data_IF_202654255464
#
_entry.id   IF_202654255464
#
_cell.length_a   1.000
_cell.length_b   1.000
_cell.length_c   1.000
_cell.angle_alpha   90.00
_cell.angle_beta   90.00
_cell.angle_gamma   90.00
#
_symmetry.space_group_name_H-M   'P 1'
#
loop_
_entity.id
_entity.type
_entity.pdbx_description
1 polymer ?
#
# COMPACT_ATOMS: atom_id res chain seq x y z
N UNK A 1 7.37 4.48 -57.11
CA UNK A 1 5.93 3.58 -56.56
C UNK A 1 6.85 2.37 -55.24
N UNK A 2 7.81 2.04 -55.70
CA UNK A 2 8.08 0.91 -54.90
C UNK A 2 9.04 1.39 -53.64
N UNK A 3 9.51 2.68 -53.36
CA UNK A 3 9.67 3.28 -52.31
C UNK A 3 8.68 3.47 -51.29
N UNK A 4 7.23 4.43 -52.01
CA UNK A 4 6.21 4.56 -51.29
C UNK A 4 5.92 3.61 -50.60
N UNK A 5 5.58 2.36 -50.95
CA UNK A 5 5.19 1.27 -50.26
C UNK A 5 5.94 1.14 -49.09
N UNK A 6 7.06 1.20 -48.85
CA UNK A 6 7.91 0.74 -47.33
C UNK A 6 7.70 1.25 -46.56
N UNK A 7 7.77 2.51 -46.42
CA UNK A 7 7.34 3.80 -45.63
C UNK A 7 6.10 3.20 -45.02
N UNK A 8 4.88 3.29 -45.97
CA UNK A 8 3.86 3.07 -45.87
C UNK A 8 3.91 1.88 -44.88
N UNK A 9 4.32 0.64 -45.05
CA UNK A 9 3.81 -0.72 -44.36
C UNK A 9 4.83 -0.57 -43.05
N UNK A 10 6.27 0.57 -42.90
CA UNK A 10 6.98 1.12 -41.77
C UNK A 10 6.12 1.30 -40.77
N UNK A 11 5.00 2.49 -41.03
CA UNK A 11 4.29 3.39 -40.65
C UNK A 11 3.16 2.37 -39.90
N UNK A 12 2.54 1.60 -40.95
CA UNK A 12 1.63 0.73 -40.45
C UNK A 12 1.78 -0.17 -39.31
N UNK A 13 2.92 -0.60 -39.40
CA UNK A 13 3.60 -1.32 -38.28
C UNK A 13 3.78 -1.05 -37.14
N UNK A 14 4.59 0.23 -37.32
CA UNK A 14 4.92 1.33 -36.02
C UNK A 14 3.22 1.83 -35.35
N UNK A 15 2.94 1.85 -36.31
CA UNK A 15 1.39 2.81 -35.55
C UNK A 15 0.32 1.54 -35.06
N UNK A 16 0.57 0.43 -35.12
CA UNK A 16 0.10 -0.99 -34.31
C UNK A 16 0.23 -1.61 -33.36
N UNK A 17 1.77 -1.36 -33.18
CA UNK A 17 2.43 -1.52 -32.07
C UNK A 17 2.19 -0.31 -30.72
N UNK A 18 1.72 0.86 -31.73
CA UNK A 18 1.48 1.71 -30.37
C UNK A 18 0.09 1.93 -29.79
N UNK A 19 -0.62 1.03 -30.43
CA UNK A 19 -2.14 1.07 -30.14
C UNK A 19 -2.51 -0.12 -29.48
N UNK A 20 -2.00 -1.30 -29.57
CA UNK A 20 -2.14 -2.10 -28.49
C UNK A 20 -1.54 -1.82 -26.50
N UNK A 21 -2.86 -1.01 -26.03
CA UNK A 21 -2.39 -1.29 -24.85
C UNK A 21 -2.30 -2.52 -24.01
N UNK A 22 -1.44 -3.36 -23.05
CA UNK A 22 -1.24 -4.64 -22.57
C UNK A 22 -2.79 -5.07 -22.13
N UNK A 23 -2.80 -6.00 -22.65
CA UNK A 23 -3.82 -7.19 -22.45
C UNK A 23 -3.36 -7.12 -20.95
N UNK A 24 -4.44 -7.55 -20.03
CA UNK A 24 -4.74 -8.08 -18.58
C UNK A 24 -3.47 -8.44 -18.07
N UNK A 25 -2.44 -8.22 -16.87
CA UNK A 25 -0.99 -8.69 -17.03
C UNK A 25 -1.40 -9.49 -15.57
N UNK A 26 -0.22 -10.63 -15.90
CA UNK A 26 -0.17 -11.40 -15.01
C UNK A 26 1.84 -10.94 -14.57
N UNK A 27 1.76 -10.54 -13.39
CA UNK A 27 3.38 -9.74 -12.88
C UNK A 27 3.78 -10.90 -11.46
N UNK A 28 4.91 -11.17 -11.66
CA UNK A 28 5.97 -11.60 -10.49
C UNK A 28 6.38 -10.92 -9.49
N UNK A 29 6.54 -10.91 -8.71
CA UNK A 29 7.78 -10.76 -8.07
C UNK A 29 8.77 -11.52 -8.09
N UNK A 30 10.31 -11.60 -7.84
CA UNK A 30 11.10 -12.63 -8.04
C UNK A 30 11.82 -11.97 -6.99
N UNK A 31 12.28 -11.77 -5.81
CA UNK A 31 13.16 -11.89 -4.71
C UNK A 31 15.36 -12.56 -5.54
N UNK A 32 15.40 -11.42 -5.09
CA UNK A 32 16.69 -11.29 -5.96
C UNK A 32 17.67 -13.00 -4.98
N UNK A 33 17.34 -12.93 -3.84
CA UNK A 33 18.05 -13.93 -2.95
C UNK A 33 17.24 -15.16 -3.26
N UNK A 34 16.32 -15.77 -3.97
CA UNK A 34 15.32 -16.87 -4.10
C UNK A 34 15.91 -17.58 -5.39
N UNK A 35 15.31 -19.16 -6.12
CA UNK A 35 15.58 -19.63 -7.25
C UNK A 35 15.31 -18.65 -8.10
N UNK A 36 15.66 -18.75 -9.50
CA UNK A 36 14.78 -18.16 -10.95
C UNK A 36 13.61 -18.48 -11.02
N UNK A 37 12.56 -18.17 -11.88
CA UNK A 37 11.57 -18.55 -12.14
C UNK A 37 12.01 -19.90 -12.80
N UNK A 38 11.18 -21.02 -13.43
CA UNK A 38 11.54 -22.12 -14.25
C UNK A 38 10.56 -21.80 -15.42
N UNK A 39 11.25 -22.30 -16.64
CA UNK A 39 9.81 -22.27 -17.67
C UNK A 39 8.97 -22.23 -17.97
N UNK A 40 8.11 -23.14 -16.82
CA UNK A 40 6.76 -23.38 -16.72
C UNK A 40 5.91 -22.03 -16.02
N UNK A 41 7.11 -21.23 -15.28
CA UNK A 41 6.42 -19.94 -14.40
C UNK A 41 6.47 -18.89 -15.43
N UNK A 42 7.82 -19.00 -16.28
CA UNK A 42 7.80 -17.75 -16.80
C UNK A 42 7.14 -17.88 -18.68
N UNK A 43 6.35 -18.65 -18.60
CA UNK A 43 5.33 -18.78 -19.28
C UNK A 43 3.90 -18.57 -19.31
N UNK A 44 3.78 -18.36 -18.00
CA UNK A 44 2.45 -17.70 -17.36
C UNK A 44 2.47 -16.20 -17.18
N UNK A 45 3.88 -15.44 -16.92
CA UNK A 45 4.05 -14.43 -16.91
C UNK A 45 4.01 -12.86 -18.19
N UNK A 46 3.63 -11.67 -17.52
CA UNK A 46 3.76 -10.50 -19.27
C UNK A 46 5.14 -10.02 -18.29
N UNK A 47 5.11 -9.52 -17.12
CA UNK A 47 5.72 -9.33 -16.51
C UNK A 47 6.75 -9.22 -14.98
N UNK A 48 7.77 -9.11 -14.72
CA UNK A 48 8.58 -9.72 -13.61
C UNK A 48 8.88 -8.47 -12.64
N UNK A 49 9.03 -8.03 -11.60
CA UNK A 49 10.01 -7.40 -10.75
C UNK A 49 10.93 -7.88 -9.73
N UNK A 50 11.42 -7.78 -9.91
CA UNK A 50 12.93 -7.72 -9.43
C UNK A 50 12.97 -7.29 -7.94
N UNK A 51 12.74 -8.20 -6.85
CA UNK A 51 13.18 -7.38 -5.76
C UNK A 51 14.43 -8.20 -5.12
N UNK A 52 14.73 -7.29 -4.36
CA UNK A 52 15.09 -5.74 -4.60
C UNK A 52 16.29 -4.97 -4.58
N UNK A 53 16.29 -3.49 -5.07
CA UNK A 53 16.85 -2.35 -4.99
C UNK A 53 16.70 -2.01 -3.77
N UNK A 54 17.47 -1.33 -2.57
CA UNK A 54 17.91 -1.24 -1.50
C UNK A 54 18.67 -0.69 -1.23
N UNK A 55 18.75 -0.15 0.19
CA UNK A 55 19.98 1.10 0.93
C UNK A 55 19.97 0.33 2.30
N UNK A 56 20.09 -1.38 2.29
CA UNK A 56 21.39 -2.14 3.44
C UNK A 56 21.79 -2.64 3.25
N UNK A 57 22.67 -3.59 4.44
CA UNK A 57 22.79 -4.93 4.09
C UNK A 57 22.13 -5.84 5.30
N UNK A 58 21.41 -6.81 5.07
CA UNK A 58 21.04 -7.57 5.84
C UNK A 58 21.53 -8.26 6.78
N UNK A 59 20.82 -8.19 8.06
CA UNK A 59 21.04 -8.39 8.96
C UNK A 59 20.12 -8.69 10.39
N UNK A 60 20.38 -9.54 11.30
CA UNK A 60 19.88 -9.05 12.26
C UNK A 60 19.85 -9.18 13.27
N UNK A 61 18.59 -8.70 14.14
CA UNK A 61 17.55 -8.21 14.21
C UNK A 61 16.82 -7.93 13.19
N UNK A 62 17.96 -6.69 12.82
CA UNK A 62 17.40 -5.17 12.36
C UNK A 62 18.26 -5.20 10.86
N UNK A 63 18.28 -4.61 9.97
CA UNK A 63 19.20 -4.54 8.53
C UNK A 63 20.24 -3.56 8.68
N UNK A 64 21.58 -3.29 8.10
CA UNK A 64 22.36 -2.04 8.40
C UNK A 64 21.92 -1.58 7.48
N UNK A 65 21.12 -0.28 7.62
CA UNK A 65 21.14 0.80 6.93
C UNK A 65 22.23 1.45 6.76
N UNK A 66 22.19 2.21 5.13
CA UNK A 66 23.09 3.02 4.51
C UNK A 66 22.90 4.06 5.32
N UNK A 67 23.54 4.89 6.24
CA UNK A 67 23.15 6.25 6.51
C UNK A 67 23.20 7.28 5.09
N UNK A 68 23.92 7.19 4.33
CA UNK A 68 24.10 7.94 2.62
C UNK A 68 23.07 7.50 2.09
N UNK A 69 21.99 6.35 2.03
CA UNK A 69 20.84 5.99 0.92
C UNK A 69 21.76 5.36 -0.48
N UNK A 70 23.11 4.68 -0.09
CA UNK A 70 23.48 4.36 -1.48
C UNK A 70 22.82 3.01 -1.24
N UNK A 71 22.49 2.71 -2.73
CA UNK A 71 21.52 2.22 -3.25
C UNK A 71 22.32 1.19 -4.68
N UNK A 72 23.18 -0.28 -3.74
CA UNK A 72 24.01 -1.38 -4.54
C UNK A 72 23.01 -1.33 -5.60
N UNK A 73 23.57 -1.99 -7.03
CA UNK A 73 23.14 -2.90 -7.90
C UNK A 73 22.86 -4.09 -7.31
N UNK A 74 21.48 -4.33 -7.58
CA UNK A 74 20.76 -5.37 -7.12
C UNK A 74 21.02 -6.74 -7.76
N UNK A 75 21.25 -8.06 -7.43
CA UNK A 75 21.30 -9.66 -7.69
C UNK A 75 19.91 -9.51 -8.47
N UNK A 76 20.04 -10.46 -9.30
CA UNK A 76 18.13 -10.53 -10.45
C UNK A 76 17.63 -11.67 -9.58
N UNK A 77 18.13 -13.37 -9.51
CA UNK A 77 17.72 -14.23 -8.87
C UNK A 77 19.20 -15.14 -8.17
N UNK A 78 18.64 -16.15 -7.67
CA UNK A 78 20.07 -17.08 -7.36
C UNK A 78 20.74 -16.63 -6.54
N UNK A 79 20.91 -15.19 -6.36
CA UNK A 79 22.20 -14.52 -5.68
C UNK A 79 23.13 -14.09 -6.95
N UNK A 80 22.75 -14.43 -8.07
CA UNK A 80 23.53 -13.68 -9.34
C UNK A 80 22.94 -12.53 -10.18
N UNK A 81 24.30 -12.12 -10.79
CA UNK A 81 24.60 -10.64 -11.23
C UNK A 81 24.55 -10.53 -12.88
N UNK A 82 24.05 -11.74 -13.13
CA UNK A 82 23.97 -12.47 -14.89
C UNK A 82 23.00 -12.18 -15.61
N UNK A 83 23.54 -10.65 -16.61
CA UNK A 83 22.40 -9.87 -17.18
C UNK A 83 21.73 -10.82 -18.52
N UNK A 84 22.35 -11.94 -18.94
CA UNK A 84 21.93 -12.72 -19.48
C UNK A 84 20.13 -13.56 -19.19
N UNK A 85 20.42 -13.75 -17.64
CA UNK A 85 19.02 -13.70 -17.09
C UNK A 85 18.14 -12.87 -17.42
N UNK A 86 18.03 -11.70 -17.63
CA UNK A 86 16.87 -10.61 -17.89
C UNK A 86 16.99 -10.54 -19.84
N UNK A 87 18.33 -10.64 -19.66
CA UNK A 87 17.72 -10.94 -21.72
C UNK A 87 16.69 -11.72 -21.85
N UNK A 88 17.07 -13.39 -21.17
CA UNK A 88 16.47 -14.22 -21.78
C UNK A 88 14.82 -13.72 -21.31
N UNK A 89 14.65 -13.37 -20.12
CA UNK A 89 13.32 -12.98 -19.97
C UNK A 89 12.25 -12.24 -20.67
N UNK A 90 13.61 -10.92 -20.96
CA UNK A 90 12.80 -10.25 -21.94
C UNK A 90 12.81 -10.78 -23.30
N UNK A 91 13.24 -11.49 -23.83
CA UNK A 91 13.43 -12.37 -25.19
C UNK A 91 12.06 -13.36 -25.85
N UNK A 92 11.33 -13.63 -24.25
CA UNK A 92 9.89 -14.24 -24.77
C UNK A 92 8.92 -13.21 -24.54
N UNK A 93 9.44 -11.80 -24.00
CA UNK A 93 8.18 -10.54 -24.42
C UNK A 93 8.15 -10.75 -23.16
N UNK A 94 8.56 -10.71 -21.93
CA UNK A 94 8.45 -10.09 -20.61
C UNK A 94 8.85 -9.07 -20.49
N UNK A 95 7.99 -7.72 -19.66
CA UNK A 95 8.22 -6.67 -19.18
C UNK A 95 9.52 -6.84 -17.86
N UNK A 96 10.57 -6.35 -17.29
CA UNK A 96 11.30 -6.67 -16.62
C UNK A 96 11.57 -5.39 -15.79
N UNK A 97 10.94 -5.39 -15.03
CA UNK A 97 10.86 -4.02 -13.77
C UNK A 97 12.04 -3.89 -12.63
N UNK A 98 12.79 -3.21 -12.05
CA UNK A 98 13.32 -3.24 -10.26
C UNK A 98 12.31 -2.47 -9.44
N UNK A 99 12.29 -3.40 -8.22
CA UNK A 99 10.96 -2.68 -7.55
C UNK A 99 12.32 -2.06 -6.64
N UNK A 100 12.00 -0.85 -6.01
CA UNK A 100 12.98 -0.26 -4.94
C UNK A 100 12.06 -0.41 -3.94
N UNK A 101 12.42 -1.00 -2.86
CA UNK A 101 11.76 -1.10 -1.10
C UNK A 101 12.07 -2.38 -0.72
N UNK A 102 10.91 -2.53 -0.69
CA UNK A 102 10.16 -3.86 0.51
C UNK A 102 10.70 -3.91 1.51
N UNK A 103 9.91 -5.18 2.61
CA UNK A 103 9.70 -4.87 4.50
C UNK A 103 11.00 -4.57 4.94
N UNK A 104 11.82 -5.12 3.85
CA UNK A 104 13.51 -4.88 4.78
C UNK A 104 14.16 -3.12 4.74
N UNK A 105 14.01 -2.55 3.94
CA UNK A 105 14.00 -0.75 4.18
C UNK A 105 13.06 -0.22 5.52
N UNK A 106 11.69 -0.77 5.50
CA UNK A 106 11.60 -0.48 6.54
C UNK A 106 9.34 -1.20 6.75
N UNK A 107 9.18 -1.33 7.50
CA UNK A 107 7.92 -1.73 7.79
C UNK A 107 6.97 -0.86 8.76
N UNK A 108 5.79 -0.76 8.24
CA UNK A 108 4.83 0.10 8.96
C UNK A 108 3.98 -0.78 9.87
N UNK A 109 3.92 -1.76 9.93
CA UNK A 109 3.66 -3.21 10.95
C UNK A 109 4.11 -2.58 12.41
N UNK A 110 3.54 -3.51 13.68
CA UNK A 110 3.73 -3.99 14.70
C UNK A 110 5.35 -4.90 14.74
N UNK A 111 6.68 -4.56 15.74
CA UNK A 111 7.41 -5.45 15.87
C UNK A 111 8.37 -5.03 14.61
N UNK A 112 8.22 -4.45 13.18
CA UNK A 112 9.15 -3.82 12.80
C UNK A 112 10.43 -3.31 13.31
N UNK A 113 11.45 -3.15 13.31
CA UNK A 113 12.45 -2.16 13.65
C UNK A 113 13.52 -1.44 12.21
N UNK A 114 13.04 -1.55 11.03
CA UNK A 114 14.10 -1.62 10.09
C UNK A 114 13.08 0.16 9.63
N UNK A 115 14.53 0.75 9.50
CA UNK A 115 14.03 2.32 9.27
C UNK A 115 14.91 2.71 8.08
N UNK A 116 15.56 1.88 7.28
CA UNK A 116 16.51 2.59 6.42
C UNK A 116 15.98 3.57 5.56
N UNK A 117 14.73 3.95 5.31
CA UNK A 117 13.82 5.12 4.10
C UNK A 117 14.62 6.79 5.10
N UNK A 118 14.23 6.53 6.52
CA UNK A 118 14.60 7.42 6.74
C UNK A 118 16.11 8.33 6.39
N UNK A 119 16.76 7.64 5.90
CA UNK A 119 18.24 8.18 5.38
C UNK A 119 18.18 8.60 3.58
N UNK A 120 17.24 7.81 3.45
CA UNK A 120 16.77 8.47 1.79
C UNK A 120 16.29 9.88 1.76
N UNK A 121 15.31 10.25 3.06
CA UNK A 121 14.61 11.76 2.71
C UNK A 121 15.95 12.69 2.67
N UNK A 122 15.44 13.93 1.73
CA UNK A 122 16.62 14.65 1.39
C UNK A 122 17.58 14.87 0.48
N UNK A 123 17.25 13.20 -0.13
CA UNK A 123 18.56 12.64 -1.14
C UNK A 123 17.66 12.36 -2.47
N UNK A 124 16.75 12.51 -2.80
CA UNK A 124 15.76 11.96 -3.94
C UNK A 124 16.50 12.72 -5.65
N UNK A 125 17.37 13.20 -5.35
CA UNK A 125 17.72 13.64 -6.76
C UNK A 125 18.97 12.32 -7.01
N UNK A 126 19.53 11.64 -5.93
CA UNK A 126 20.92 10.90 -5.69
C UNK A 126 20.09 9.49 -6.00
N UNK A 127 19.01 9.32 -5.87
CA UNK A 127 17.79 8.25 -5.58
C UNK A 127 17.45 7.86 -7.07
N UNK A 128 16.62 9.16 -7.52
CA UNK A 128 16.15 8.92 -9.20
C UNK A 128 17.79 8.69 -9.67
N UNK A 129 19.07 9.63 -9.66
CA UNK A 129 20.06 9.39 -11.03
C UNK A 129 20.23 7.98 -10.44
N UNK A 130 20.22 7.19 -9.48
CA UNK A 130 20.66 5.93 -9.28
C UNK A 130 19.94 4.70 -9.65
N UNK A 131 18.69 4.93 -10.06
CA UNK A 131 17.58 4.30 -10.47
C UNK A 131 17.56 4.45 -11.72
N UNK A 132 17.81 5.40 -12.16
CA UNK A 132 17.89 5.63 -13.67
C UNK A 132 19.18 4.81 -14.35
N UNK A 133 20.34 4.70 -13.30
CA UNK A 133 21.52 4.24 -13.73
C UNK A 133 21.20 2.76 -13.81
N UNK A 134 21.05 2.43 -12.93
CA UNK A 134 20.27 0.81 -12.85
C UNK A 134 19.24 0.04 -13.75
N UNK A 135 18.47 1.39 -13.79
CA UNK A 135 17.57 0.85 -15.22
C UNK A 135 17.88 0.66 -16.43
N UNK A 136 19.06 1.64 -16.65
CA UNK A 136 20.31 1.52 -17.98
C UNK A 136 21.37 0.88 -18.09
N UNK A 137 22.00 0.41 -17.19
CA UNK A 137 22.77 -1.00 -17.14
C UNK A 137 22.66 -2.28 -17.03
N UNK A 138 21.43 -2.33 -16.60
CA UNK A 138 20.84 -3.77 -16.16
C UNK A 138 19.45 -3.76 -17.77
N UNK A 139 19.23 -2.76 -18.50
CA UNK A 139 18.49 -2.89 -19.78
C UNK A 139 16.97 -3.57 -19.08
N UNK A 140 16.57 -2.64 -18.02
CA UNK A 140 15.21 -2.90 -17.50
C UNK A 140 14.26 -1.76 -18.36
N UNK A 141 12.46 -2.47 -18.50
CA UNK A 141 11.88 -1.63 -19.07
C UNK A 141 11.15 -0.97 -18.06
N UNK A 142 11.51 -0.60 -16.86
CA UNK A 142 10.72 0.15 -15.08
C UNK A 142 11.78 0.09 -14.27
N UNK A 143 10.78 0.67 -13.64
CA UNK A 143 10.79 0.59 -11.83
C UNK A 143 9.48 0.93 -11.24
N UNK A 144 9.71 -0.10 -10.41
CA UNK A 144 8.18 -0.49 -9.55
C UNK A 144 8.84 0.85 -7.99
N UNK A 145 7.73 0.99 -7.23
CA UNK A 145 8.46 1.95 -6.08
C UNK A 145 7.46 1.14 -4.55
N UNK A 146 7.71 0.55 -4.05
CA UNK A 146 7.30 -0.85 -3.42
C UNK A 146 7.97 -0.20 -1.92
N UNK A 147 7.23 0.97 -1.59
CA UNK A 147 7.56 1.69 -0.02
C UNK A 147 6.41 1.13 0.86
N UNK A 148 7.33 0.19 1.88
CA UNK A 148 6.29 -0.23 2.94
C UNK A 148 6.82 0.59 4.30
N UNK A 149 6.94 1.98 4.44
CA UNK A 149 7.31 2.27 5.70
C UNK A 149 6.07 3.80 6.16
N UNK A 150 6.22 4.28 7.28
CA UNK A 150 5.06 5.09 7.65
C UNK A 150 5.10 6.54 6.45
N UNK A 151 3.86 6.99 6.49
CA UNK A 151 3.36 7.97 5.67
C UNK A 151 2.98 9.24 5.85
N UNK A 152 2.67 8.85 7.41
CA UNK A 152 2.43 9.77 8.24
C UNK A 152 2.94 9.84 9.38
N UNK A 153 3.66 11.10 10.85
CA UNK A 153 3.39 11.31 11.41
C UNK A 153 3.09 9.93 12.41
N UNK A 154 3.97 9.09 12.97
CA UNK A 154 3.39 8.32 13.93
C UNK A 154 4.49 8.45 15.44
N UNK A 155 4.05 9.57 15.83
CA UNK A 155 5.31 9.67 17.44
C UNK A 155 5.14 8.58 18.34
N UNK A 156 3.94 7.98 18.55
CA UNK A 156 4.13 6.67 19.46
C UNK A 156 4.89 5.54 19.32
N UNK A 157 4.77 5.60 17.85
CA UNK A 157 6.23 4.42 17.49
C UNK A 157 7.94 5.15 17.09
N UNK A 158 7.80 5.90 17.31
CA UNK A 158 8.82 7.53 17.22
C UNK A 158 9.17 7.92 15.76
N UNK A 159 8.21 7.74 15.04
CA UNK A 159 8.41 8.20 13.20
C UNK A 159 7.48 9.78 13.42
N UNK A 160 8.55 10.63 12.81
CA UNK A 160 8.02 12.25 13.52
C UNK A 160 8.11 13.01 11.44
N UNK A 161 8.36 12.16 10.80
CA UNK A 161 8.89 12.99 9.03
C UNK A 161 8.07 11.87 7.95
N UNK A 162 6.74 12.04 8.01
CA UNK A 162 5.57 11.68 7.40
C UNK A 162 5.39 12.69 6.38
N UNK A 163 5.53 13.83 6.38
CA UNK A 163 5.86 15.10 5.26
C UNK A 163 7.15 14.81 4.67
N UNK A 164 8.06 14.24 5.08
CA UNK A 164 9.27 14.01 4.35
C UNK A 164 9.06 12.56 3.34
N UNK A 165 8.49 11.92 3.89
CA UNK A 165 8.25 10.35 3.24
C UNK A 165 7.20 10.88 1.95
N UNK A 166 6.36 12.15 1.98
CA UNK A 166 5.41 12.06 1.12
C UNK A 166 6.24 12.70 0.17
N UNK A 167 7.03 14.18 0.26
CA UNK A 167 7.88 14.80 -0.46
C UNK A 167 8.76 14.01 -1.31
N UNK A 168 9.26 12.71 -0.29
CA UNK A 168 10.46 11.65 -1.09
C UNK A 168 9.74 11.15 -2.17
N UNK A 169 8.90 10.36 -1.95
CA UNK A 169 7.97 9.26 -2.77
C UNK A 169 7.30 10.46 -3.89
N UNK A 170 6.82 11.71 -3.74
CA UNK A 170 6.34 12.67 -4.83
C UNK A 170 7.60 12.57 -5.47
N UNK A 171 8.76 13.49 -5.36
CA UNK A 171 9.87 13.90 -5.48
C UNK A 171 10.45 12.97 -6.65
N UNK A 172 10.65 11.68 -6.09
CA UNK A 172 11.36 10.55 -6.52
C UNK A 172 10.41 9.88 -8.14
N UNK A 173 8.89 9.83 -7.79
CA UNK A 173 8.22 9.29 -9.00
C UNK A 173 8.08 10.68 -9.79
N UNK A 174 7.95 11.80 -9.71
CA UNK A 174 8.05 12.96 -10.41
C UNK A 174 9.34 13.22 -11.49
N UNK A 175 10.54 12.96 -10.50
CA UNK A 175 11.71 12.70 -11.12
C UNK A 175 12.25 11.69 -12.31
N UNK A 176 11.92 10.30 -11.97
CA UNK A 176 11.93 8.84 -12.15
C UNK A 176 11.08 9.12 -13.76
N UNK A 177 9.98 9.79 -13.62
CA UNK A 177 9.29 10.03 -15.18
C UNK A 177 9.58 10.89 -16.32
N UNK A 178 10.16 11.94 -15.53
CA UNK A 178 11.22 12.83 -16.52
C UNK A 178 12.40 12.58 -16.67
N UNK A 179 13.04 11.48 -16.10
CA UNK A 179 14.28 11.42 -16.58
C UNK A 179 14.31 9.90 -17.65
N UNK A 180 12.69 9.08 -17.60
CA UNK A 180 13.16 7.84 -18.10
C UNK A 180 11.63 7.95 -18.39
N UNK A 181 10.67 8.84 -19.45
CA UNK A 181 9.42 9.24 -19.95
C UNK A 181 9.35 7.67 -20.83
N UNK A 182 10.00 6.78 -21.59
CA UNK A 182 9.61 5.55 -22.28
C UNK A 182 9.89 4.20 -21.17
N UNK A 183 9.82 4.63 -20.04
CA UNK A 183 9.93 3.50 -18.80
C UNK A 183 8.45 2.69 -17.93
N UNK A 184 8.22 2.26 -17.77
CA UNK A 184 7.25 1.37 -16.73
C UNK A 184 8.01 2.71 -15.60
N UNK A 185 6.74 2.80 -14.61
CA UNK A 185 7.02 3.65 -13.77
C UNK A 185 5.54 2.74 -12.75
N UNK A 186 5.90 2.22 -11.96
CA UNK A 186 4.51 1.62 -11.06
C UNK A 186 5.23 2.18 -9.20
N UNK A 187 3.67 1.92 -8.49
CA UNK A 187 4.28 1.92 -7.44
C UNK A 187 3.08 0.37 -6.66
N UNK A 188 3.47 0.09 -5.54
CA UNK A 188 3.18 -1.30 -4.86
C UNK A 188 2.65 -0.83 -3.76
N UNK A 189 1.28 0.15 -3.03
CA UNK A 189 1.23 0.33 -1.85
C UNK A 189 0.10 -1.04 -1.39
N UNK A 190 0.73 -0.66 0.17
CA UNK A 190 -0.49 -1.70 0.67
C UNK A 190 -1.79 -0.52 0.51
N UNK A 191 -2.99 -1.99 0.64
CA UNK A 191 -4.29 -0.89 0.35
C UNK A 191 -4.98 0.21 1.38
N UNK A 192 -4.44 -0.04 2.74
CA UNK A 192 -4.81 0.81 3.49
C UNK A 192 -4.10 2.12 3.21
N UNK A 193 -3.04 2.00 2.73
CA UNK A 193 -2.31 3.16 2.75
C UNK A 193 -2.79 4.61 1.28
N UNK A 194 -3.61 3.50 0.37
CA UNK A 194 -4.56 4.09 -0.99
C UNK A 194 -5.65 4.27 -0.88
N UNK A 195 -6.29 4.41 0.46
CA UNK A 195 -7.67 4.90 0.86
C UNK A 195 -7.96 6.62 0.60
N UNK A 196 -9.21 6.82 0.25
CA UNK A 196 -9.35 8.06 0.13
C UNK A 196 -8.66 9.16 1.12
N UNK A 197 -8.36 10.39 1.16
CA UNK A 197 -7.97 10.61 2.63
C UNK A 197 -6.51 10.85 3.51
N UNK A 198 -5.59 9.51 2.98
CA UNK A 198 -4.64 9.53 3.71
C UNK A 198 -3.82 10.01 2.78
N UNK A 199 -2.34 10.42 3.43
CA UNK A 199 -1.30 11.39 2.73
C UNK A 199 -0.62 10.72 1.78
N UNK A 200 -1.16 9.52 1.35
CA UNK A 200 -0.41 8.58 0.43
C UNK A 200 -1.42 8.58 -0.93
N UNK A 201 -2.63 8.07 -0.74
CA UNK A 201 -3.71 8.57 -1.73
C UNK A 201 -3.36 10.28 -2.41
N UNK A 202 -3.50 10.60 -1.22
CA UNK A 202 -3.53 12.82 -1.95
C UNK A 202 -2.30 12.93 -2.60
N UNK A 203 -1.44 12.41 -2.50
CA UNK A 203 -0.04 12.16 -3.16
C UNK A 203 -0.10 11.75 -4.70
N UNK A 204 -0.46 10.64 -4.53
CA UNK A 204 -0.88 9.77 -5.91
C UNK A 204 -1.96 10.56 -6.54
N UNK A 205 -2.96 10.94 -6.11
CA UNK A 205 -3.80 11.95 -6.72
C UNK A 205 -3.15 13.37 -7.17
N UNK A 206 -1.99 13.86 -7.56
CA UNK A 206 -1.34 14.61 -7.83
C UNK A 206 -0.31 14.36 -8.60
N UNK A 207 0.55 12.65 -8.13
CA UNK A 207 1.22 12.80 -9.51
C UNK A 207 1.05 11.50 -10.28
N UNK A 208 -0.67 10.70 -10.14
CA UNK A 208 -0.82 9.91 -11.18
C UNK A 208 -0.68 9.11 -12.26
N UNK A 209 -0.86 10.68 -12.79
CA UNK A 209 -0.50 11.00 -14.20
C UNK A 209 0.85 10.48 -14.75
N UNK A 210 1.89 10.73 -13.79
CA UNK A 210 3.70 10.44 -13.89
C UNK A 210 3.63 8.21 -14.46
N UNK A 211 2.76 8.05 -13.64
CA UNK A 211 2.37 6.31 -13.25
C UNK A 211 1.94 5.50 -14.61
N UNK A 212 2.25 4.40 -15.02
CA UNK A 212 2.08 3.50 -15.94
C UNK A 212 0.99 2.59 -15.24
N UNK A 213 0.48 2.12 -14.34
CA UNK A 213 -0.32 1.75 -13.15
C UNK A 213 0.43 1.63 -11.72
N UNK A 214 -0.54 1.28 -10.96
CA UNK A 214 -0.89 0.99 -9.95
C UNK A 214 -0.74 -0.29 -9.39
N UNK A 215 -0.34 -0.77 -8.28
CA UNK A 215 -0.31 -2.51 -8.13
C UNK A 215 -0.40 -2.21 -6.46
N UNK A 216 -1.91 -1.97 -5.84
CA UNK A 216 -2.58 -2.68 -4.09
C UNK A 216 -2.09 -3.69 -4.05
N UNK A 217 -1.47 -3.85 -2.84
CA UNK A 217 -1.54 -5.16 -2.46
C UNK A 217 -2.83 -5.40 -1.66
N UNK A 218 -3.44 -6.11 -1.45
CA UNK A 218 -4.82 -6.64 -1.20
C UNK A 218 -4.60 -7.39 -0.58
N UNK A 219 -3.65 -7.42 0.33
CA UNK A 219 -3.11 -8.47 1.63
C UNK A 219 -2.26 -7.83 2.38
N UNK A 220 -2.56 -8.22 3.93
CA UNK A 220 -2.07 -7.32 4.98
C UNK A 220 -2.53 -6.04 5.50
N UNK A 221 -3.61 -5.57 4.46
CA UNK A 221 -3.82 -4.22 5.12
C UNK A 221 -5.72 -3.86 5.54
N UNK A 222 -6.46 -3.37 4.99
CA UNK A 222 -7.88 -3.74 5.03
C UNK A 222 -8.92 -4.16 4.62
N UNK A 223 -8.25 -4.84 3.44
CA UNK A 223 -9.24 -5.70 2.54
C UNK A 223 -9.12 -7.48 3.03
N UNK A 224 -9.74 -8.24 2.37
CA UNK A 224 -9.57 -9.37 2.52
C UNK A 224 -10.15 -10.29 1.46
N UNK A 225 -9.51 -10.10 0.17
CA UNK A 225 -9.97 -10.61 -1.11
C UNK A 225 -10.81 -12.00 -0.78
N UNK A 226 -9.25 -12.80 -0.47
CA UNK A 226 -9.19 -14.21 -0.37
C UNK A 226 -10.66 -14.62 0.12
N UNK A 227 -11.41 -14.28 1.61
CA UNK A 227 -12.64 -14.49 2.24
C UNK A 227 -13.56 -13.76 2.23
N UNK A 228 -13.95 -12.98 1.18
CA UNK A 228 -14.85 -11.77 0.94
C UNK A 228 -15.47 -11.81 -0.29
N UNK A 229 -14.17 -12.45 -1.11
CA UNK A 229 -14.18 -12.23 -2.87
C UNK A 229 -13.79 -10.63 -3.05
N UNK A 230 -14.03 -10.22 -4.20
CA UNK A 230 -14.21 -8.92 -4.91
C UNK A 230 -15.10 -8.01 -4.00
N UNK A 231 -16.56 -8.93 -4.07
CA UNK A 231 -17.54 -7.35 -3.85
C UNK A 231 -17.66 -7.45 -2.68
N UNK A 232 -17.20 -8.07 -1.79
CA UNK A 232 -18.27 -8.11 -0.34
C UNK A 232 -16.91 -7.59 0.54
N UNK A 233 -17.44 -7.55 1.80
CA UNK A 233 -17.12 -7.08 3.17
C UNK A 233 -17.33 -7.77 4.27
N UNK A 234 -16.88 -9.13 4.50
CA UNK A 234 -17.08 -10.24 5.14
C UNK A 234 -15.88 -10.08 6.51
N UNK A 235 -14.62 -10.02 6.62
CA UNK A 235 -13.98 -9.93 7.45
C UNK A 235 -12.68 -8.45 6.68
N UNK A 236 -12.24 -8.22 5.98
CA UNK A 236 -12.09 -6.87 5.64
C UNK A 236 -12.88 -5.96 6.44
N UNK A 237 -11.64 -4.87 7.18
CA UNK A 237 -12.67 -3.53 7.02
C UNK A 237 -12.81 -2.31 6.02
N UNK A 238 -12.49 -2.89 4.54
CA UNK A 238 -13.55 -2.92 3.71
C UNK A 238 -13.43 -3.71 2.21
N UNK A 239 -14.39 -3.13 1.16
CA UNK A 239 -14.79 -4.49 0.37
C UNK A 239 -13.43 -4.13 -0.40
N UNK A 240 -12.93 -5.25 -1.36
CA UNK A 240 -12.32 -4.68 -2.69
C UNK A 240 -12.51 -4.13 -3.13
N UNK A 241 -14.18 -4.40 -3.99
CA UNK A 241 -14.53 -3.43 -4.67
C UNK A 241 -14.72 -2.00 -4.34
N UNK A 242 -15.09 -1.83 -3.19
CA UNK A 242 -15.15 -0.13 -2.91
C UNK A 242 -13.85 0.34 -2.90
N UNK A 243 -12.66 -0.39 -2.08
CA UNK A 243 -10.96 0.29 -2.28
C UNK A 243 -10.62 0.52 -3.90
N UNK A 244 -11.29 -0.29 -4.74
CA UNK A 244 -10.94 -0.28 -6.15
C UNK A 244 -11.52 0.83 -7.20
N UNK A 245 -12.90 1.25 -6.45
CA UNK A 245 -13.78 2.04 -6.64
C UNK A 245 -13.06 3.24 -6.59
N UNK A 246 -12.30 3.45 -5.29
CA UNK A 246 -11.40 4.58 -4.77
C UNK A 246 -10.57 4.63 -5.73
N UNK A 247 -9.82 4.25 -5.78
CA UNK A 247 -8.41 4.21 -6.68
C UNK A 247 -9.13 4.84 -8.21
N UNK A 248 -9.93 4.23 -9.19
CA UNK A 248 -10.69 4.84 -10.41
C UNK A 248 -9.87 5.83 -10.78
N UNK A 249 -10.55 7.26 -10.06
CA UNK A 249 -10.52 8.54 -9.83
C UNK A 249 -8.68 9.36 -10.24
N UNK A 250 -7.79 8.60 -9.96
CA UNK A 250 -6.64 8.88 -9.62
C UNK A 250 -6.23 8.66 -11.28
N UNK A 251 -6.64 7.50 -12.16
CA UNK A 251 -6.43 7.30 -13.41
C UNK A 251 -7.58 7.49 -14.35
N UNK A 252 -8.40 8.53 -14.38
CA UNK A 252 -9.14 8.75 -15.14
C UNK A 252 -10.84 8.21 -15.46
N UNK A 253 -10.62 7.21 -14.35
CA UNK A 253 -11.54 5.60 -14.37
C UNK A 253 -11.25 4.61 -15.67
N UNK A 254 -10.07 4.42 -15.65
CA UNK A 254 -9.22 3.56 -16.38
C UNK A 254 -8.78 2.50 -15.44
N UNK A 255 -9.62 1.16 -15.64
CA UNK A 255 -9.25 0.40 -14.95
C UNK A 255 -7.86 -0.23 -15.31
N UNK A 256 -7.59 -0.32 -16.56
CA UNK A 256 -6.54 -1.34 -16.96
C UNK A 256 -4.93 -0.81 -16.49
N UNK A 257 -5.40 0.74 -15.46
CA UNK A 257 -4.33 1.20 -14.56
C UNK A 257 -4.19 0.65 -13.20
N UNK A 258 -5.20 -0.29 -12.75
CA UNK A 258 -4.68 -0.72 -11.38
C UNK A 258 -4.75 -2.28 -11.24
N UNK A 259 -3.86 -3.21 -11.21
CA UNK A 259 -3.05 -4.46 -11.37
C UNK A 259 -3.29 -5.10 -9.83
N UNK A 260 -4.44 -6.03 -10.12
CA UNK A 260 -4.79 -6.34 -8.48
C UNK A 260 -3.66 -7.56 -8.01
N UNK A 261 -3.43 -6.73 -6.33
CA UNK A 261 -2.54 -7.73 -5.81
C UNK A 261 -2.68 -9.05 -4.98
N UNK A 262 -1.99 -10.20 -4.79
CA UNK A 262 -2.27 -11.04 -4.08
C UNK A 262 -0.76 -11.77 -3.38
N UNK A 263 -1.28 -12.05 -2.03
CA UNK A 263 -0.40 -12.32 -1.45
C UNK A 263 -0.57 -14.42 -1.54
N UNK A 264 0.38 -15.49 -1.95
CA UNK A 264 -0.02 -16.44 -2.38
C UNK A 264 0.43 -17.21 -1.27
N UNK A 265 1.52 -17.13 -0.17
CA UNK A 265 2.33 -17.55 1.05
C UNK A 265 2.93 -16.57 1.39
N UNK A 266 2.56 -17.04 2.84
CA UNK A 266 3.64 -16.16 3.82
C UNK A 266 2.85 -14.63 4.50
N UNK A 267 1.50 -14.63 4.15
CA UNK A 267 0.63 -13.79 5.03
C UNK A 267 -0.26 -14.33 5.52
N UNK A 268 -0.07 -15.68 5.78
CA UNK A 268 -0.86 -16.29 6.76
C UNK A 268 -1.15 -15.24 8.32
N UNK A 269 -0.02 -14.76 8.40
CA UNK A 269 -0.78 -14.10 9.68
C UNK A 269 -1.26 -12.73 10.29
N UNK A 270 -2.16 -12.38 8.87
CA UNK A 270 -3.03 -11.58 7.85
C UNK A 270 -4.34 -12.31 8.14
N UNK A 271 -3.96 -13.54 7.64
CA UNK A 271 -5.11 -14.11 7.03
C UNK A 271 -5.81 -14.23 5.62
N UNK A 272 -4.07 -13.37 4.70
CA UNK A 272 -4.26 -12.99 3.35
C UNK A 272 -3.51 -14.18 2.51
N UNK A 273 -3.36 -14.86 2.45
CA UNK A 273 -3.04 -16.16 1.60
C UNK A 273 -3.88 -16.74 0.83
N UNK A 274 -3.76 -16.38 -0.24
CA UNK A 274 -5.06 -16.53 -1.39
C UNK A 274 -4.47 -17.71 -2.49
N UNK A 275 -5.05 -19.31 -2.44
CA UNK A 275 -4.54 -20.17 -3.45
C UNK A 275 -5.58 -19.27 -4.94
N UNK A 276 -5.17 -20.09 -5.76
CA UNK A 276 -5.17 -20.14 -7.23
C UNK A 276 -6.67 -20.13 -7.09
N UNK A 277 -7.67 -20.77 -6.43
CA UNK A 277 -9.38 -21.07 -6.89
C UNK A 277 -9.72 -19.85 -6.69
N UNK A 278 -9.32 -19.28 -5.26
CA UNK A 278 -9.63 -18.13 -4.55
C UNK A 278 -9.33 -16.57 -5.23
N UNK A 279 -8.05 -16.82 -5.77
CA UNK A 279 -7.32 -15.60 -6.50
C UNK A 279 -8.52 -15.50 -7.89
N UNK A 280 -8.72 -16.48 -8.63
CA UNK A 280 -9.47 -16.75 -9.69
C UNK A 280 -10.67 -16.58 -9.69
N UNK A 281 -11.52 -16.98 -8.67
CA UNK A 281 -12.95 -16.48 -8.03
C UNK A 281 -12.70 -14.79 -7.71
N UNK A 282 -11.96 -14.31 -7.44
CA UNK A 282 -11.88 -12.70 -6.73
C UNK A 282 -11.89 -12.15 -8.18
N UNK A 283 -10.74 -12.49 -9.43
CA UNK A 283 -10.85 -12.02 -10.62
C UNK A 283 -11.75 -11.83 -11.88
N UNK A 284 -12.97 -13.64 -11.18
CA UNK A 284 -13.77 -13.43 -12.15
C UNK A 284 -14.77 -12.28 -11.51
N UNK A 285 -14.80 -12.13 -10.21
CA UNK A 285 -15.74 -11.18 -10.00
C UNK A 285 -15.19 -9.69 -10.38
N UNK A 286 -14.22 -9.56 -10.47
CA UNK A 286 -13.34 -8.46 -10.84
C UNK A 286 -13.90 -7.71 -12.32
N UNK A 287 -13.49 -8.61 -13.42
CA UNK A 287 -13.87 -8.64 -14.32
C UNK A 287 -15.52 -8.42 -14.57
N UNK A 288 -16.31 -9.45 -13.75
CA UNK A 288 -17.57 -8.84 -14.10
C UNK A 288 -18.14 -7.60 -13.67
N UNK A 289 -17.50 -6.56 -13.06
CA UNK A 289 -17.60 -5.53 -12.50
C UNK A 289 -16.53 -4.36 -13.65
N UNK A 290 -15.90 -4.93 -14.14
CA UNK A 290 -14.23 -3.99 -14.85
C UNK A 290 -13.84 -4.93 -16.25
N UNK A 291 -14.54 -5.18 -17.04
CA UNK A 291 -13.57 -5.89 -17.84
C UNK A 291 -12.60 -5.53 -18.59
N UNK A 292 -11.98 -4.59 -18.20
CA UNK A 292 -10.45 -3.89 -19.22
C UNK A 292 -10.05 -3.94 -17.89
N UNK A 293 -9.82 -4.53 -16.57
CA UNK A 293 -9.06 -4.37 -15.51
C UNK A 293 -7.85 -4.51 -16.08
N UNK A 294 -6.92 -4.15 -14.97
CA UNK A 294 -4.98 -4.27 -15.01
C UNK A 294 -4.79 -5.99 -15.41
N UNK A 295 -5.35 -6.47 -14.84
CA UNK A 295 -4.88 -7.94 -14.54
C UNK A 295 -4.13 -8.26 -12.89
N UNK A 296 -3.57 -8.81 -13.07
CA UNK A 296 -3.25 -9.79 -11.28
C UNK A 296 -1.47 -9.55 -11.42
N UNK A 297 -1.13 -8.90 -9.87
CA UNK A 297 0.22 -9.28 -10.07
C UNK A 297 0.27 -10.21 -8.35
N UNK A 298 1.06 -10.83 -7.99
CA UNK A 298 1.96 -11.13 -6.46
C UNK A 298 2.95 -12.04 -6.23
N UNK A 299 3.11 -11.72 -4.71
CA UNK A 299 4.06 -12.20 -4.25
C UNK A 299 4.23 -13.79 -3.68
N UNK A 300 5.16 -14.50 -4.06
CA UNK A 300 6.41 -14.24 -4.74
C UNK A 300 6.18 -15.18 -5.80
N UNK A 301 7.34 -15.32 -6.91
CA UNK A 301 7.62 -16.43 -7.88
C UNK A 301 8.07 -17.73 -6.94
N UNK A 302 8.60 -17.84 -6.18
CA UNK A 302 9.05 -19.06 -5.51
C UNK A 302 7.82 -19.88 -4.73
N UNK A 303 6.89 -19.25 -4.83
CA UNK A 303 5.81 -19.68 -4.03
C UNK A 303 4.63 -20.57 -5.36
N UNK A 304 5.07 -20.13 -6.80
CA UNK A 304 3.86 -20.21 -7.94
C UNK A 304 4.58 -21.23 -8.23
N UNK A 305 4.72 -22.81 -7.29
CA UNK A 305 5.70 -24.06 -7.62
C UNK A 305 4.95 -24.11 -9.44
N UNK A 306 5.98 -24.30 -10.42
CA UNK A 306 5.51 -24.92 -11.78
C UNK A 306 4.79 -23.74 -12.48
N UNK A 307 3.93 -22.57 -11.94
CA UNK A 307 3.30 -21.91 -12.74
C UNK A 307 1.71 -22.58 -12.07
N UNK A 308 1.99 -23.03 -10.86
CA UNK A 308 0.25 -24.14 -10.80
C UNK A 308 -0.78 -22.42 -10.85
N UNK A 309 -0.30 -22.04 -9.87
CA UNK A 309 -0.91 -20.70 -8.94
C UNK A 309 -1.61 -19.26 -10.53
N UNK A 310 -0.33 -19.04 -11.13
CA UNK A 310 -0.42 -18.18 -11.99
C UNK A 310 -1.02 -18.98 -13.16
N UNK A 311 -1.09 -20.19 -13.75
CA UNK A 311 -1.74 -20.74 -14.62
C UNK A 311 -3.65 -20.59 -14.62
N UNK A 312 -3.74 -21.04 -13.04
CA UNK A 312 -5.19 -20.83 -12.33
C UNK A 312 -5.39 -19.15 -13.10
N UNK A 313 -5.15 -18.41 -12.35
CA UNK A 313 -5.27 -16.80 -12.23
C UNK A 313 -5.39 -16.55 -13.88
N UNK A 314 -4.11 -17.01 -14.77
CA UNK A 314 -4.28 -16.87 -15.94
C UNK A 314 -5.45 -16.91 -16.61
N UNK A 315 -6.46 -18.18 -16.34
CA UNK A 315 -7.53 -18.59 -16.69
C UNK A 315 -8.76 -17.67 -16.85
N UNK A 316 -8.74 -17.40 -15.80
CA UNK A 316 -9.75 -16.25 -15.40
C UNK A 316 -9.63 -14.72 -15.63
N UNK A 317 -7.83 -14.63 -16.08
CA UNK A 317 -7.72 -13.28 -17.11
C UNK A 317 -7.91 -13.41 -18.36
N UNK A 318 -8.10 -14.60 -19.25
CA UNK A 318 -8.31 -14.93 -20.36
C UNK A 318 -9.37 -14.23 -21.37
N UNK A 319 -10.31 -13.89 -20.11
CA UNK A 319 -11.64 -13.72 -20.82
C UNK A 319 -11.35 -12.43 -21.19
N UNK A 320 -10.31 -11.13 -20.65
CA UNK A 320 -10.01 -9.67 -21.13
C UNK A 320 -8.78 -9.26 -21.86
N UNK A 321 -8.12 -10.37 -22.39
CA UNK A 321 -6.83 -9.74 -22.77
C UNK A 321 -7.35 -9.94 -24.44
N UNK A 322 -7.21 -8.57 -24.78
CA UNK A 322 -7.40 -7.92 -26.07
C UNK A 322 -8.46 -6.90 -25.49
N UNK A 323 -9.35 -6.50 -24.67
CA UNK A 323 -10.18 -5.27 -24.15
C UNK A 323 -9.23 -4.01 -24.50
N UNK A 324 -8.13 -3.71 -24.79
CA UNK A 324 -7.64 -2.25 -25.04
C UNK A 324 -7.82 -1.96 -26.02
N UNK A 325 -8.03 -2.50 -27.22
CA UNK A 325 -8.08 -2.57 -28.78
C UNK A 325 -9.81 -2.12 -28.84
N UNK A 326 -10.78 -1.66 -28.00
CA UNK A 326 -12.12 -1.62 -28.08
C UNK A 326 -12.40 -0.43 -28.30
N UNK A 327 -11.74 0.50 -29.12
CA UNK A 327 -12.11 1.84 -29.49
C UNK A 327 -13.18 2.62 -28.61
N UNK A 328 -13.66 3.02 -27.58
CA UNK A 328 -14.48 4.76 -27.71
C UNK A 328 -15.40 3.42 -26.60
N UNK A 329 -15.64 2.40 -25.78
CA UNK A 329 -16.92 2.80 -25.01
C UNK A 329 -15.96 2.36 -23.18
N UNK A 330 -15.54 4.02 -23.15
CA UNK A 330 -15.66 4.18 -21.43
C UNK A 330 -16.94 3.73 -20.76
N UNK A 331 -16.88 2.84 -19.48
CA UNK A 331 -17.41 2.37 -19.07
C UNK A 331 -18.67 3.70 -18.55
N UNK A 332 -19.80 3.87 -19.14
CA UNK A 332 -20.30 5.37 -18.08
C UNK A 332 -20.43 5.25 -16.69
N UNK A 333 -19.45 6.20 -15.79
CA UNK A 333 -19.25 6.42 -14.52
C UNK A 333 -20.68 5.70 -13.88
N UNK A 334 -20.70 5.08 -13.05
CA UNK A 334 -21.91 4.84 -12.02
C UNK A 334 -22.77 6.04 -11.58
N UNK A 335 -24.02 6.77 -11.87
CA UNK A 335 -24.35 7.96 -11.67
C UNK A 335 -23.71 8.18 -10.08
N UNK A 336 -22.89 9.16 -9.97
CA UNK A 336 -22.49 9.81 -9.16
C UNK A 336 -23.57 10.18 -8.10
N UNK A 337 -23.81 9.34 -7.04
CA UNK A 337 -24.73 9.90 -6.24
C UNK A 337 -24.57 11.27 -5.90
N UNK A 338 -25.77 11.91 -6.27
CA UNK A 338 -26.02 13.21 -5.87
C UNK A 338 -25.80 13.59 -4.35
N UNK A 339 -24.62 14.70 -4.42
CA UNK A 339 -24.16 14.67 -2.93
C UNK A 339 -25.87 14.98 -1.93
N UNK A 340 -26.57 14.08 -1.17
CA UNK A 340 -27.47 13.90 -0.33
C UNK A 340 -27.10 15.70 0.29
N UNK A 341 -27.75 16.54 -0.53
CA UNK A 341 -27.92 18.18 0.62
C UNK A 341 -27.66 17.63 2.11
N UNK A 342 -26.99 17.83 2.39
CA UNK A 342 -27.09 17.91 4.07
C UNK A 342 -28.32 18.96 4.66
N UNK A 343 -29.27 18.73 5.20
CA UNK A 343 -30.30 19.61 5.71
C UNK A 343 -29.20 21.01 6.23
N UNK A 344 -29.40 21.58 5.78
CA UNK A 344 -28.97 23.01 6.35
C UNK A 344 -29.59 23.51 7.68
N UNK A 345 -28.95 23.06 8.35
CA UNK A 345 -29.24 22.98 10.03
C UNK A 345 -29.71 24.74 10.07
N UNK A 346 -31.20 25.04 10.24
CA UNK A 346 -32.08 26.34 10.62
C UNK A 346 -31.26 27.25 11.51
N UNK A 347 -31.11 28.46 11.09
CA UNK A 347 -30.15 29.19 11.77
C UNK A 347 -30.85 29.49 12.91
N UNK A 348 -30.14 29.33 14.12
CA UNK A 348 -30.78 29.36 15.23
C UNK A 348 -32.04 30.58 15.89
N UNK A 349 -33.06 30.55 16.27
CA UNK A 349 -33.92 31.58 17.08
C UNK A 349 -32.74 32.49 17.56
N UNK A 350 -32.33 33.89 16.60
CA UNK A 350 -31.45 35.21 17.77
C UNK A 350 -32.79 35.69 18.69
N UNK A 351 -32.17 35.77 19.95
CA UNK A 351 -33.05 36.21 21.05
C UNK A 351 -32.89 37.69 20.98
N UNK A 352 -34.35 37.77 20.66
CA UNK A 352 -34.52 39.00 20.89
C UNK A 352 -33.72 39.69 22.50
N UNK A 353 -32.68 40.25 22.31
CA UNK A 353 -32.45 40.96 23.89
C UNK A 353 -33.29 42.56 23.46
N UNK A 354 -34.44 42.53 25.11
CA UNK A 354 -34.51 43.72 25.86
C UNK A 354 -33.94 44.79 25.93
N UNK A 355 -34.42 45.82 25.34
CA UNK A 355 -33.96 47.52 24.85
C UNK A 355 -34.43 47.95 26.77
N UNK A 356 -33.32 48.40 27.60
CA UNK A 356 -33.82 48.89 28.48
C UNK A 356 -33.08 50.37 28.45
N UNK A 357 -34.01 51.55 28.92
CA UNK A 357 -33.60 53.12 28.69
C UNK A 357 -32.73 53.68 29.18
N UNK A 358 -31.76 54.31 28.38
CA UNK A 358 -31.41 55.87 28.47
C UNK A 358 -30.70 55.91 30.21
N UNK A 359 -29.24 56.29 30.28
CA UNK A 359 -28.68 57.68 30.22
C UNK A 359 -27.26 57.84 30.27
N UNK A 360 -27.26 58.91 29.23
CA UNK A 360 -25.66 59.37 29.10
C UNK A 360 -25.79 60.53 30.45
N UNK A 361 -24.49 61.28 30.45
CA UNK A 361 -23.05 61.12 29.99
C UNK A 361 -22.06 61.46 31.25
N UNK A 362 -20.96 61.03 30.56
CA UNK A 362 -19.82 62.19 30.69
C UNK A 362 -18.47 61.55 30.68
N UNK A 363 -17.52 62.08 29.64
CA UNK A 363 -16.33 62.07 29.42
C UNK A 363 -15.30 62.60 29.67
N UNK A 364 -14.13 61.65 30.81
CA UNK A 364 -12.91 62.08 31.22
C UNK A 364 -11.65 61.67 30.44
N UNK A 365 -10.36 62.25 30.22
CA UNK A 365 -9.88 62.11 29.53
C UNK A 365 -8.51 60.87 29.84
N UNK A 366 -7.27 60.23 29.35
CA UNK A 366 -6.80 58.97 29.45
C UNK A 366 -5.14 59.36 30.53
N UNK A 367 -5.00 58.78 31.42
CA UNK A 367 -3.89 58.58 32.16
C UNK A 367 -3.07 57.08 31.74
N UNK A 368 -1.49 57.97 31.40
CA UNK A 368 -0.66 56.81 31.49
C UNK A 368 -0.42 55.69 32.53
N UNK A 369 0.41 54.84 32.35
CA UNK A 369 1.90 54.16 33.00
C UNK A 369 1.64 53.92 33.57
N UNK A 370 2.20 52.66 34.13
CA UNK A 370 3.40 52.34 34.64
C UNK A 370 3.73 50.71 34.78
N UNK A 371 5.27 50.15 33.88
CA UNK A 371 5.96 49.19 34.57
C UNK A 371 6.39 48.73 35.66
N UNK A 372 6.54 47.36 36.27
CA UNK A 372 7.38 47.19 37.15
C UNK A 372 7.60 45.75 37.37
N UNK A 373 8.67 45.10 37.39
CA UNK A 373 9.82 44.04 37.54
C UNK A 373 9.26 43.16 38.88
N UNK A 374 10.11 41.79 38.09
CA UNK A 374 10.24 40.94 38.92
C UNK A 374 11.02 40.58 40.32
N UNK A 375 11.54 39.92 40.75
CA UNK A 375 10.91 38.63 41.13
C UNK A 375 11.06 37.59 42.74
N UNK A 376 10.70 36.68 43.27
CA UNK A 376 11.32 36.21 44.42
C UNK A 376 10.96 34.40 44.31
N UNK A 377 11.93 34.08 44.88
CA UNK A 377 12.05 32.41 44.91
C UNK A 377 12.89 32.22 46.40
N UNK A 378 12.25 31.38 47.29
CA UNK A 378 12.56 30.38 48.00
C UNK A 378 12.39 29.14 48.07
N UNK A 379 12.22 28.00 47.29
CA UNK A 379 12.72 26.84 47.78
C UNK A 379 12.73 26.24 49.27
N UNK A 380 12.32 24.63 49.02
CA UNK A 380 12.54 23.68 49.65
C UNK A 380 11.78 22.64 50.49
N UNK A 381 11.18 21.76 50.24
CA UNK A 381 11.25 20.40 51.50
C UNK A 381 10.07 20.18 51.94
N UNK A 382 9.62 18.85 51.44
CA UNK A 382 8.82 17.58 52.20
C UNK A 382 8.63 17.54 53.50
N UNK A 383 8.21 16.56 54.17
CA UNK A 383 7.50 15.68 53.79
C UNK A 383 5.76 15.54 54.72
N UNK A 384 5.31 14.53 54.06
CA UNK A 384 3.95 13.85 53.81
C UNK A 384 4.21 12.68 55.21
N UNK A 385 3.29 12.97 56.39
CA UNK A 385 3.32 11.70 56.82
C UNK A 385 1.24 11.81 57.64
N UNK A 386 1.37 10.37 57.98
CA UNK A 386 0.06 10.18 57.75
C UNK A 386 -1.07 10.29 58.98
N UNK A 387 -2.45 10.19 58.65
CA UNK A 387 -3.48 9.11 59.20
C UNK A 387 -5.02 10.25 59.26
N UNK A 388 -5.92 9.17 58.99
CA UNK A 388 -7.18 8.64 59.54
C UNK A 388 -7.73 9.83 60.23
N UNK A 389 -9.41 10.11 60.01
CA UNK A 389 -10.10 10.01 60.03
C UNK A 389 -11.60 10.50 59.68
N UNK A 390 -12.30 9.49 59.18
CA UNK A 390 -13.95 9.91 59.11
C UNK A 390 -14.73 9.90 60.53
N UNK A 391 -16.12 10.52 60.27
CA UNK A 391 -17.07 10.61 59.55
C UNK A 391 -18.30 11.75 59.99
N UNK A 392 -19.22 11.90 58.94
CA UNK A 392 -20.27 12.64 58.81
C UNK A 392 -20.53 14.03 58.00
N UNK A 393 -21.58 14.43 57.48
CA UNK A 393 -22.92 14.50 57.29
C UNK A 393 -22.81 14.89 56.44
N UNK A 394 -24.26 14.38 55.62
CA UNK A 394 -25.12 14.79 54.28
C UNK A 394 -26.31 15.78 54.98
N UNK A 395 -26.65 16.98 53.96
CA UNK A 395 -28.17 16.49 53.63
C UNK A 395 -28.85 17.04 52.35
N UNK A 396 -29.30 16.09 51.54
CA UNK A 396 -30.10 16.73 50.75
C UNK A 396 -30.20 17.46 49.56
N UNK A 397 -31.11 17.45 48.45
CA UNK A 397 -32.16 16.78 47.67
C UNK A 397 -31.94 17.57 46.45
N UNK A 398 -31.99 17.33 45.26
CA UNK A 398 -32.99 17.19 43.97
C UNK A 398 -32.99 16.58 43.20
N UNK A 399 -34.13 15.79 43.01
CA UNK A 399 -35.01 14.94 41.74
C UNK A 399 -34.71 15.52 40.62
N UNK A 400 -34.21 15.23 39.42
CA UNK A 400 -35.40 15.11 38.29
C UNK A 400 -34.86 13.84 37.60
N UNK A 401 -35.52 12.74 37.38
CA UNK A 401 -35.35 11.27 36.57
C UNK A 401 -35.96 11.59 35.21
N UNK A 402 -35.26 11.20 34.68
CA UNK A 402 -35.65 10.55 33.03
C UNK A 402 -34.94 9.18 33.02
N UNK A 403 -35.21 8.28 32.50
CA UNK A 403 -35.46 7.10 32.60
C UNK A 403 -34.66 6.92 30.73
N UNK A 404 -33.44 5.99 30.44
CA UNK A 404 -33.70 5.71 29.82
C UNK A 404 -32.45 4.84 29.67
N UNK A 405 -33.13 3.07 28.68
CA UNK A 405 -32.71 1.68 29.22
C UNK A 405 -31.62 1.52 28.42
N UNK A 406 -30.72 0.87 29.44
CA UNK A 406 -29.05 0.34 28.70
C UNK A 406 -29.88 -1.34 28.56
N UNK A 407 -29.40 -1.50 27.30
CA UNK A 407 -29.08 -2.86 27.24
C UNK A 407 -27.62 -3.33 28.19
N UNK A 408 -27.24 -4.13 28.96
CA UNK A 408 -26.69 -4.92 29.34
C UNK A 408 -25.53 -5.95 28.08
N UNK A 409 -24.69 -5.57 28.06
CA UNK A 409 -23.42 -6.54 26.98
C UNK A 409 -22.70 -6.91 28.27
N UNK A 410 -22.46 -8.36 28.82
CA UNK A 410 -21.95 -8.74 29.61
C UNK A 410 -19.97 -9.08 28.77
N UNK A 411 -19.23 -8.30 29.70
CA UNK A 411 -17.61 -8.50 29.46
C UNK A 411 -17.53 -10.19 29.93
N UNK A 412 -17.47 -10.96 28.24
CA UNK A 412 -16.65 -11.98 28.72
C UNK A 412 -14.65 -12.11 28.84
N UNK A 413 -14.57 -13.05 29.64
CA UNK A 413 -13.12 -12.65 29.52
C UNK A 413 -12.32 -13.53 28.81
N UNK A 414 -11.40 -12.60 28.14
CA UNK A 414 -9.87 -13.01 27.58
C UNK A 414 -8.96 -14.12 28.61
N UNK A 415 -8.54 -14.73 28.51
CA UNK A 415 -7.29 -15.57 29.14
C UNK A 415 -6.45 -15.04 28.71
N UNK A 416 -5.19 -14.47 29.21
CA UNK A 416 -3.59 -14.13 29.24
C UNK A 416 -3.56 -15.40 27.82
N UNK A 417 -2.75 -15.34 26.94
CA UNK A 417 -1.90 -15.80 26.38
C UNK A 417 -0.04 -15.90 26.93
N UNK A 418 0.50 -16.79 26.54
CA UNK A 418 1.71 -16.54 27.48
C UNK A 418 2.48 -16.66 25.51
N UNK A 419 3.82 -15.60 25.72
CA UNK A 419 4.40 -15.51 24.98
C UNK A 419 5.32 -17.11 25.35
N UNK A 420 5.52 -18.02 24.53
CA UNK A 420 6.77 -18.49 24.10
C UNK A 420 6.65 -19.53 23.24
N UNK A 421 7.26 -19.35 22.04
CA UNK A 421 8.29 -20.43 21.38
C UNK A 421 7.68 -19.71 19.46
N UNK A 422 9.12 -19.21 19.75
CA UNK A 422 9.59 -19.07 18.21
C UNK A 422 10.65 -20.49 17.72
N UNK A 423 10.10 -21.42 16.88
CA UNK A 423 11.55 -22.20 16.29
C UNK A 423 12.31 -21.62 15.02
N UNK A 424 13.22 -21.47 15.42
CA UNK A 424 13.62 -21.18 13.98
C UNK A 424 14.32 -22.73 12.97
N UNK A 425 13.66 -22.01 11.75
CA UNK A 425 14.02 -22.83 10.71
C UNK A 425 14.96 -23.07 10.09
N UNK A 426 15.80 -23.76 10.66
CA UNK A 426 17.34 -23.87 9.76
C UNK A 426 17.77 -25.08 9.55
N UNK A 427 18.08 -25.50 8.25
CA UNK A 427 19.04 -26.81 7.30
C UNK A 427 17.65 -28.11 7.26
N UNK A 428 17.53 -28.19 6.52
CA UNK A 428 16.95 -29.66 5.62
C UNK A 428 17.99 -29.71 4.51
N UNK A 429 19.14 -30.82 4.82
CA UNK A 429 19.71 -31.83 3.79
C UNK A 429 19.02 -32.59 3.37
N UNK A 430 18.91 -33.02 2.08
CA UNK A 430 18.37 -34.55 1.29
C UNK A 430 18.85 -36.07 2.28
N UNK A 431 18.08 -36.56 2.70
CA UNK A 431 18.16 -38.00 2.52
C UNK A 431 16.37 -38.17 2.45
N UNK A 432 16.66 -39.13 1.37
CA UNK A 432 15.86 -40.14 0.58
C UNK A 432 15.95 -41.29 1.73
N UNK A 433 14.56 -41.68 1.89
CA UNK A 433 13.97 -43.23 2.66
C UNK A 433 12.66 -43.34 1.69
N UNK A 434 13.24 -44.43 1.14
CA UNK A 434 11.88 -45.33 0.26
C UNK A 434 11.41 -46.25 1.74
N UNK A 435 10.12 -46.31 1.54
CA UNK A 435 9.38 -47.88 1.62
C UNK A 435 8.87 -47.64 2.78
N UNK A 436 7.13 -48.62 2.39
CA UNK A 436 6.42 -48.99 3.85
C UNK A 436 4.84 -48.70 3.41
N UNK A 437 4.36 -49.90 2.45
CA UNK A 437 3.08 -50.15 2.58
C UNK A 437 2.36 -50.42 4.13
N UNK A 438 0.87 -50.05 4.20
CA UNK A 438 0.18 -50.81 4.66
C UNK A 438 -1.29 -50.15 4.90
N UNK A 439 -1.91 -50.94 4.27
CA UNK A 439 -3.71 -50.66 4.07
C UNK A 439 -3.96 -51.52 5.27
N UNK A 440 -5.59 -51.61 5.75
CA UNK A 440 -6.24 -51.30 6.62
C UNK A 440 -7.25 -50.21 7.53
N UNK A 441 -8.70 -49.44 7.69
CA UNK A 441 -9.36 -50.28 7.26
C UNK A 441 -10.88 -49.68 7.95
N UNK A 442 -11.81 -49.74 7.30
CA UNK A 442 -13.00 -48.95 8.02
C UNK A 442 -13.77 -49.20 9.52
N UNK A 443 -13.55 -47.95 9.91
CA UNK A 443 -15.17 -48.28 10.62
C UNK A 443 -15.62 -46.68 10.29
#
# INVERSE_FOLDING_TARGET
MKSLSRWILALLCASAAALLKEDARMMAYVGNWQTCPSEAQLEQYTHIAIGFAVTYTYAEPKNLCSETCVIEAPLICENQADPTIISDWKSRGIKVLLSFGGAGMGGSWEGDVNDCWKYCFGREDYVIGRLVELVNTMNLDGIDLDYEYFLEDEPERGFTEGAAAINFLETVTVGLRQQMPDKLLTHAPMDVDAVAGTAYYEMLRRVAYTMDFIMPQYYNGVTRPNMDGFMNQVQGEMSPLDHYNGLLPLFEYDPTRIVFGFCINDCGGTGSNSDATQASTVITELESQFPCHGGAFFWVNLDDTNGDWSRGVNQALSFNRGCTNIGGVIPTPPPLAVPVSVPVALPAPTHFACYSSDFYPYTIPPIRSFHFSEPFVPDRSFPCDSSHFYPYASPSLCSCSESCIKPSITRGQFPCWDSNSYIPSDKFRSTRIDSGYNDCGTH
#
